data_IF_975998147687
#
_entry.id   IF_975998147687
#
_cell.length_a   1.000
_cell.length_b   1.000
_cell.length_c   1.000
_cell.angle_alpha   90.00
_cell.angle_beta   90.00
_cell.angle_gamma   90.00
#
_symmetry.space_group_name_H-M   'P 1'
#
loop_
_entity.id
_entity.type
_entity.pdbx_description
1 polymer ?
#
# COMPACT_ATOMS: atom_id res chain seq x y z
N UNK A 1 0.90 -74.55 -36.75
CA UNK A 1 0.84 -74.39 -35.23
C UNK A 1 1.12 -72.87 -35.63
N UNK A 2 -0.33 -72.52 -35.79
CA UNK A 2 0.00 -70.53 -35.70
C UNK A 2 0.30 -69.61 -34.29
N UNK A 3 1.22 -69.24 -34.09
CA UNK A 3 1.43 -68.26 -32.89
C UNK A 3 0.90 -67.15 -33.35
N UNK A 4 -0.18 -66.63 -32.97
CA UNK A 4 -0.30 -64.81 -32.37
C UNK A 4 -0.02 -64.16 -31.82
N UNK A 5 0.65 -63.10 -32.18
CA UNK A 5 1.82 -62.03 -31.41
C UNK A 5 0.66 -60.98 -31.52
N UNK A 6 -0.15 -61.02 -30.39
CA UNK A 6 -0.64 -59.69 -30.00
C UNK A 6 0.49 -58.24 -29.19
N UNK A 7 0.15 -57.53 -30.16
CA UNK A 7 1.17 -55.86 -29.78
C UNK A 7 -0.02 -55.32 -29.24
N UNK A 8 0.11 -54.96 -27.90
CA UNK A 8 -0.13 -54.22 -26.92
C UNK A 8 -0.13 -52.83 -27.39
N UNK A 9 -0.51 -51.89 -27.88
CA UNK A 9 0.14 -50.66 -28.11
C UNK A 9 -0.57 -49.85 -27.25
N UNK A 10 0.52 -49.33 -26.22
CA UNK A 10 0.35 -48.31 -25.27
C UNK A 10 0.44 -47.15 -25.72
N UNK A 11 -1.36 -46.43 -25.33
CA UNK A 11 -1.46 -45.21 -26.09
C UNK A 11 -1.06 -44.38 -24.51
N UNK A 12 0.33 -44.05 -24.43
CA UNK A 12 0.45 -43.12 -23.85
C UNK A 12 -0.62 -41.61 -23.29
N UNK A 13 -1.48 -41.22 -22.61
CA UNK A 13 -1.72 -40.22 -22.19
C UNK A 13 -0.68 -39.45 -21.66
N UNK A 14 -0.16 -38.25 -22.44
CA UNK A 14 0.30 -37.12 -22.11
C UNK A 14 -0.69 -36.17 -21.62
N UNK A 15 -1.37 -36.45 -19.98
CA UNK A 15 -1.96 -35.21 -18.89
C UNK A 15 -0.84 -34.04 -19.12
N UNK A 16 -1.26 -33.14 -20.22
CA UNK A 16 -0.57 -31.18 -20.26
C UNK A 16 -1.11 -31.05 -18.80
N UNK A 17 -0.74 -30.83 -17.79
CA UNK A 17 -0.83 -30.26 -16.77
C UNK A 17 -0.79 -29.07 -17.18
N UNK A 18 -1.63 -28.15 -17.74
CA UNK A 18 -1.86 -26.53 -17.40
C UNK A 18 -1.45 -26.23 -16.15
N UNK A 19 0.01 -25.62 -16.52
CA UNK A 19 0.08 -25.10 -15.29
C UNK A 19 -0.28 -23.38 -15.12
N UNK A 20 -1.34 -23.06 -14.11
CA UNK A 20 -2.43 -22.24 -14.06
C UNK A 20 -1.03 -20.80 -13.58
N UNK A 21 -1.38 -19.89 -14.93
CA UNK A 21 -0.45 -18.74 -14.32
C UNK A 21 -0.25 -18.26 -13.18
N UNK A 22 0.54 -17.97 -12.30
CA UNK A 22 0.34 -17.76 -10.97
C UNK A 22 -0.46 -16.05 -11.03
N UNK A 23 -1.44 -15.89 -10.25
CA UNK A 23 -1.77 -14.22 -10.04
C UNK A 23 -1.48 -13.62 -8.81
N UNK A 24 -1.32 -12.39 -9.01
CA UNK A 24 -0.99 -11.87 -7.47
C UNK A 24 -2.28 -11.17 -7.37
N UNK A 25 -3.37 -10.38 -6.39
CA UNK A 25 -4.00 -10.06 -6.41
C UNK A 25 -4.08 -8.45 -5.47
N UNK A 26 -3.91 -7.25 -6.15
CA UNK A 26 -3.69 -5.73 -4.97
C UNK A 26 -5.15 -5.38 -4.97
N UNK A 27 -5.07 -5.15 -3.22
CA UNK A 27 -6.38 -4.07 -3.22
C UNK A 27 -5.56 -2.67 -3.21
N UNK A 28 -6.25 -1.81 -4.24
CA UNK A 28 -5.13 -0.42 -4.13
C UNK A 28 -6.13 0.59 -3.83
N UNK A 29 -5.70 1.41 -2.96
CA UNK A 29 -6.18 3.14 -2.56
C UNK A 29 -5.65 3.72 -3.71
N UNK A 30 -4.43 3.45 -4.16
CA UNK A 30 -3.57 4.26 -4.91
C UNK A 30 -4.38 4.12 -6.60
N UNK A 31 -3.98 5.14 -6.96
CA UNK A 31 -4.38 5.86 -8.39
C UNK A 31 -3.74 6.66 -9.58
N UNK A 32 -2.43 6.29 -8.98
CA UNK A 32 -1.20 6.50 -10.22
C UNK A 32 -1.09 5.94 -11.50
N UNK A 33 -0.44 6.46 -12.80
CA UNK A 33 -0.62 5.77 -13.55
C UNK A 33 0.56 5.07 -13.80
N UNK A 34 1.14 5.47 -12.75
CA UNK A 34 3.11 4.86 -12.29
C UNK A 34 3.23 3.41 -12.22
N UNK A 35 1.91 3.35 -11.12
CA UNK A 35 1.34 1.58 -10.48
C UNK A 35 1.00 0.82 -11.93
N UNK A 36 0.61 1.11 -12.62
CA UNK A 36 0.37 0.43 -13.59
C UNK A 36 1.66 -0.24 -14.36
N UNK A 37 2.86 1.07 -14.27
CA UNK A 37 3.92 0.47 -15.05
C UNK A 37 4.47 -0.90 -14.05
N UNK A 38 4.33 -0.31 -13.15
CA UNK A 38 5.54 -1.47 -12.17
C UNK A 38 4.37 -2.64 -12.01
N UNK A 39 3.59 -2.19 -12.26
CA UNK A 39 2.77 -4.12 -11.92
C UNK A 39 3.10 -4.69 -13.27
N UNK A 40 2.96 -4.06 -14.45
CA UNK A 40 3.60 -4.49 -15.69
C UNK A 40 4.54 -4.92 -16.02
N UNK A 41 5.85 -4.61 -15.34
CA UNK A 41 7.35 -4.82 -15.22
C UNK A 41 7.17 -6.04 -14.55
N UNK A 42 6.76 -5.85 -13.10
CA UNK A 42 6.59 -7.08 -12.64
C UNK A 42 6.26 -8.51 -13.00
N UNK A 43 5.35 -8.27 -14.14
CA UNK A 43 4.65 -9.15 -14.75
C UNK A 43 5.41 -9.72 -15.92
N UNK A 44 6.14 -9.17 -16.66
CA UNK A 44 7.04 -9.17 -17.81
C UNK A 44 8.36 -10.04 -17.23
N UNK A 45 8.88 -9.45 -15.78
CA UNK A 45 10.03 -10.11 -15.20
C UNK A 45 9.74 -11.61 -14.32
N UNK A 46 8.52 -12.13 -14.26
CA UNK A 46 7.87 -13.10 -13.12
C UNK A 46 7.38 -13.86 -14.31
N UNK A 47 6.43 -13.81 -14.77
CA UNK A 47 5.15 -13.78 -15.49
C UNK A 47 3.91 -14.03 -14.43
N UNK A 48 4.43 -13.49 -13.10
CA UNK A 48 3.06 -13.59 -12.25
C UNK A 48 2.25 -12.30 -12.59
N UNK A 49 0.76 -12.67 -13.08
CA UNK A 49 -0.30 -11.95 -13.82
C UNK A 49 -0.51 -10.99 -12.38
N UNK A 50 -0.57 -9.63 -12.15
CA UNK A 50 -1.07 -8.47 -11.38
C UNK A 50 -2.56 -8.27 -11.39
N UNK A 51 -3.61 -8.86 -10.94
CA UNK A 51 -4.75 -8.40 -10.86
C UNK A 51 -5.15 -7.06 -9.75
N UNK A 52 -5.40 -6.01 -10.35
CA UNK A 52 -5.59 -4.69 -8.86
C UNK A 52 -7.30 -4.42 -8.59
N UNK A 53 -7.76 -4.58 -7.65
CA UNK A 53 -9.03 -4.20 -7.26
C UNK A 53 -8.60 -3.09 -6.68
N UNK A 54 -9.06 -1.55 -7.24
CA UNK A 54 -9.31 -0.49 -6.48
C UNK A 54 -10.34 0.17 -5.82
N UNK A 55 -10.46 0.75 -4.87
CA UNK A 55 -11.20 1.12 -3.85
C UNK A 55 -10.25 2.15 -2.95
N UNK A 56 -11.81 2.56 -1.91
CA UNK A 56 -10.93 3.83 -0.98
C UNK A 56 -10.13 3.20 0.32
N UNK A 57 -9.55 3.24 0.90
CA UNK A 57 -8.40 2.40 1.73
C UNK A 57 -9.25 1.79 3.20
N UNK A 58 -10.32 2.47 3.44
CA UNK A 58 -11.40 2.10 4.44
C UNK A 58 -12.41 0.71 4.17
N UNK A 59 -12.89 1.24 2.85
CA UNK A 59 -13.22 0.22 2.48
C UNK A 59 -13.10 -1.35 1.86
N UNK A 60 -11.55 -1.05 1.25
CA UNK A 60 -10.85 -2.21 1.29
C UNK A 60 -10.22 -3.22 2.78
N UNK A 61 -10.13 -2.23 3.64
CA UNK A 61 -9.37 -2.81 4.81
C UNK A 61 -11.12 -3.79 6.01
N UNK A 62 -12.09 -2.82 5.39
CA UNK A 62 -13.24 -3.46 6.02
C UNK A 62 -13.85 -4.90 5.11
N UNK A 63 -13.05 -4.45 3.60
CA UNK A 63 -13.58 -5.90 2.57
C UNK A 63 -12.72 -7.05 3.01
N UNK A 64 -11.53 -6.62 3.42
CA UNK A 64 -10.36 -7.46 4.17
C UNK A 64 -10.99 -8.45 5.25
N UNK A 65 -11.34 -7.43 6.33
CA UNK A 65 -11.82 -8.00 7.09
C UNK A 65 -13.35 -9.11 7.58
N UNK A 66 -14.09 -8.67 6.68
CA UNK A 66 -15.33 -9.46 6.11
C UNK A 66 -15.00 -10.86 4.69
N UNK A 67 -13.73 -10.27 4.69
CA UNK A 67 -13.60 -12.19 3.86
C UNK A 67 -12.62 -12.63 4.21
N UNK A 68 -12.38 -12.34 5.57
CA UNK A 68 -11.12 -13.02 6.24
C UNK A 68 -9.86 -13.67 5.55
N UNK A 69 -10.17 -15.09 5.67
CA UNK A 69 -9.70 -15.90 5.17
C UNK A 69 -9.25 -16.86 3.73
N UNK A 70 -10.75 -16.34 3.67
CA UNK A 70 -11.47 -16.14 2.47
C UNK A 70 -10.97 -15.32 0.98
N UNK A 71 -10.26 -13.80 1.83
CA UNK A 71 -10.02 -13.13 0.92
C UNK A 71 -9.15 -13.62 -0.53
N UNK A 72 -9.20 -13.03 -1.75
CA UNK A 72 -8.49 -12.83 -2.71
C UNK A 72 -7.35 -11.70 -2.53
N UNK A 73 -7.07 -11.34 -1.74
CA UNK A 73 -6.31 -9.99 -1.46
C UNK A 73 -4.54 -10.74 -0.99
N UNK A 74 -4.10 -10.74 -1.91
CA UNK A 74 -2.24 -10.78 -1.27
C UNK A 74 -1.72 -9.76 -0.82
N UNK A 75 -2.12 -8.53 -1.37
CA UNK A 75 -1.28 -7.38 -1.11
C UNK A 75 -2.42 -5.94 -1.09
N UNK A 76 -2.34 -4.98 -0.04
CA UNK A 76 -2.72 -4.47 0.07
C UNK A 76 -1.70 -2.80 0.33
N UNK A 77 -2.57 -1.95 -0.73
CA UNK A 77 -1.62 -1.25 -1.33
C UNK A 77 -2.17 0.24 -1.17
N UNK A 78 -1.96 1.05 -0.14
CA UNK A 78 -2.64 2.05 0.83
C UNK A 78 -1.71 3.24 0.50
N UNK A 79 -2.41 4.55 0.89
CA UNK A 79 -0.70 5.71 1.27
C UNK A 79 -1.44 6.23 2.77
N UNK A 80 -0.13 6.60 3.55
CA UNK A 80 -0.05 6.93 4.70
C UNK A 80 -0.16 5.73 5.98
N UNK A 81 0.93 5.76 6.64
CA UNK A 81 0.93 4.85 7.77
C UNK A 81 0.18 4.74 9.11
N UNK A 82 -0.72 6.02 8.68
CA UNK A 82 -1.97 5.86 9.78
C UNK A 82 -3.13 4.68 9.54
N UNK A 83 -2.95 4.53 7.49
CA UNK A 83 -4.33 3.41 7.37
C UNK A 83 -3.13 2.10 8.05
N UNK A 84 -1.98 1.83 7.30
CA UNK A 84 -1.60 0.75 7.43
C UNK A 84 -1.44 -0.14 9.01
N UNK A 85 -1.47 1.23 9.92
CA UNK A 85 -2.01 1.00 11.59
C UNK A 85 -3.49 0.73 11.58
N UNK A 86 -4.25 1.22 11.29
CA UNK A 86 -5.41 0.65 11.10
C UNK A 86 -5.66 -0.70 10.78
N UNK A 87 -5.07 -0.66 9.29
CA UNK A 87 -4.76 -2.23 9.09
C UNK A 87 -4.36 -3.31 9.62
N UNK A 88 -3.42 -2.78 10.36
CA UNK A 88 -2.70 -4.00 11.35
C UNK A 88 -3.66 -4.20 12.55
N UNK A 89 -4.10 -3.16 12.83
CA UNK A 89 -5.40 -3.27 14.11
C UNK A 89 -6.26 -3.90 14.17
N UNK A 90 -6.94 -3.86 12.84
CA UNK A 90 -8.00 -4.85 12.28
C UNK A 90 -7.84 -6.10 12.13
N UNK A 91 -6.34 -6.81 12.08
CA UNK A 91 -5.51 -7.92 12.09
C UNK A 91 -6.01 -8.39 10.61
N UNK A 92 -6.12 -7.76 9.86
CA UNK A 92 -5.93 -8.23 8.34
C UNK A 92 -4.59 -8.31 7.47
N UNK A 93 -3.52 -7.92 8.16
CA UNK A 93 -2.30 -8.01 7.90
C UNK A 93 -1.53 -8.71 8.47
N UNK A 94 -0.88 -9.88 7.86
CA UNK A 94 0.29 -11.01 8.24
C UNK A 94 1.84 -10.09 8.46
N UNK A 95 3.02 -10.66 9.43
CA UNK A 95 3.98 -10.36 9.21
C UNK A 95 4.77 -10.95 8.04
N UNK A 96 5.70 -10.64 7.50
CA UNK A 96 6.40 -10.85 6.19
C UNK A 96 7.90 -10.72 6.44
N UNK A 97 9.16 -11.52 6.37
CA UNK A 97 10.53 -11.49 6.88
C UNK A 97 10.72 -11.50 5.55
N UNK A 98 11.43 -10.38 5.03
CA UNK A 98 12.11 -10.07 3.39
C UNK A 98 13.61 -9.65 3.43
N UNK A 99 14.56 -10.41 3.17
CA UNK A 99 15.73 -9.96 3.16
C UNK A 99 15.76 -8.33 1.92
N UNK A 100 15.19 -8.60 0.93
CA UNK A 100 14.98 -7.54 0.05
C UNK A 100 14.07 -6.49 0.55
N UNK A 101 13.27 -6.42 1.31
CA UNK A 101 12.42 -5.52 2.22
C UNK A 101 13.43 -4.73 3.47
N UNK A 102 14.13 -5.52 4.09
CA UNK A 102 14.89 -5.02 5.03
C UNK A 102 16.18 -4.96 5.08
N UNK A 103 16.73 -4.66 3.40
CA UNK A 103 17.93 -3.83 3.21
C UNK A 103 17.12 -2.77 2.13
N UNK A 104 16.04 -2.68 1.98
CA UNK A 104 15.89 -1.33 0.74
C UNK A 104 14.77 -0.45 1.53
N UNK A 105 14.09 -1.21 2.85
CA UNK A 105 12.93 -0.14 3.27
C UNK A 105 13.86 0.06 4.81
N UNK A 106 13.80 1.38 5.46
CA UNK A 106 14.73 2.08 6.72
C UNK A 106 13.79 1.36 7.72
N UNK A 107 14.55 1.09 8.77
CA UNK A 107 13.74 0.54 9.93
C UNK A 107 12.22 1.84 10.42
N UNK A 108 12.79 3.16 9.96
CA UNK A 108 11.88 4.27 11.16
C UNK A 108 10.51 4.14 9.70
N UNK A 109 10.18 3.22 8.59
CA UNK A 109 9.68 3.29 7.34
C UNK A 109 8.68 2.32 7.47
N UNK A 110 8.75 1.32 8.35
CA UNK A 110 8.21 -0.26 8.50
C UNK A 110 7.79 -0.34 10.03
N UNK A 111 6.97 -1.23 10.12
CA UNK A 111 6.57 -1.62 11.33
C UNK A 111 7.45 -2.66 11.74
N UNK A 112 7.70 -2.29 13.01
CA UNK A 112 8.72 -3.67 13.72
C UNK A 112 8.54 -4.98 13.60
N UNK A 113 7.34 -5.57 13.57
CA UNK A 113 6.71 -6.58 13.32
C UNK A 113 6.35 -6.69 12.32
N UNK A 114 6.81 -6.34 11.23
CA UNK A 114 6.90 -6.62 9.65
C UNK A 114 4.89 -6.75 9.20
N UNK A 115 4.43 -6.14 9.63
CA UNK A 115 3.50 -6.04 8.73
C UNK A 115 2.99 -5.46 7.93
N UNK A 116 3.83 -4.24 7.88
CA UNK A 116 3.94 -3.46 6.84
C UNK A 116 4.96 -2.55 6.36
N UNK A 117 5.07 -2.15 5.27
CA UNK A 117 6.58 -1.24 4.56
C UNK A 117 6.06 -0.02 3.61
N UNK A 118 7.13 1.09 4.48
CA UNK A 118 6.27 2.14 3.54
C UNK A 118 7.44 2.23 2.03
N UNK A 119 6.89 2.69 1.42
CA UNK A 119 7.80 2.20 0.07
C UNK A 119 8.08 3.70 -0.65
N UNK A 120 7.60 4.86 0.01
CA UNK A 120 7.16 6.22 -0.58
C UNK A 120 7.24 6.97 0.41
N UNK A 121 7.67 7.85 0.21
CA UNK A 121 7.60 9.36 1.64
C UNK A 121 6.99 10.23 0.93
N UNK A 122 6.49 10.89 1.73
CA UNK A 122 5.97 12.70 1.45
C UNK A 122 6.08 14.08 2.76
N UNK A 123 5.99 14.98 2.26
CA UNK A 123 6.16 16.19 2.71
C UNK A 123 5.39 16.87 3.04
N UNK A 124 4.79 17.05 3.89
CA UNK A 124 3.53 18.19 4.10
C UNK A 124 4.50 19.59 4.16
N UNK A 125 4.28 20.50 2.79
CA UNK A 125 4.74 21.59 3.05
C UNK A 125 3.55 22.69 3.64
N UNK A 126 4.24 23.89 3.79
CA UNK A 126 3.25 25.47 3.90
C UNK A 126 3.36 25.62 2.50
N UNK A 127 2.02 26.07 1.67
CA UNK A 127 1.80 26.39 0.38
C UNK A 127 1.15 27.68 0.53
N UNK A 128 1.67 28.93 -0.19
CA UNK A 128 1.14 30.00 0.00
C UNK A 128 0.95 30.60 -1.39
N UNK A 129 -0.32 31.92 -1.22
CA UNK A 129 -0.06 32.96 -2.35
C UNK A 129 0.81 33.69 -2.66
N UNK A 130 1.76 33.76 -3.42
CA UNK A 130 2.78 34.77 -3.63
C UNK A 130 2.38 36.14 -3.67
N UNK A 131 0.91 36.64 -4.17
CA UNK A 131 0.30 37.57 -4.13
C UNK A 131 -0.45 38.48 -2.64
N UNK A 132 -0.37 37.51 -2.09
CA UNK A 132 -0.65 37.59 -0.25
C UNK A 132 -0.15 37.40 0.78
N UNK A 133 1.45 36.93 0.67
CA UNK A 133 2.01 36.09 1.34
C UNK A 133 3.71 35.90 1.32
N UNK A 134 4.35 37.18 2.20
CA UNK A 134 6.07 36.90 1.50
C UNK A 134 6.32 35.16 2.16
N UNK A 135 7.60 34.83 1.61
CA UNK A 135 7.92 33.97 2.53
C UNK A 135 8.64 34.03 3.62
N UNK A 136 9.32 35.34 3.83
CA UNK A 136 9.96 35.69 4.83
C UNK A 136 8.71 35.77 6.44
N UNK A 137 7.45 35.60 6.24
CA UNK A 137 6.50 35.38 6.93
C UNK A 137 6.32 34.44 7.35
N UNK A 138 6.45 33.72 6.88
CA UNK A 138 6.43 32.01 7.24
C UNK A 138 7.71 31.18 7.62
N UNK A 139 7.42 30.08 8.81
CA UNK A 139 8.44 29.68 9.10
C UNK A 139 8.04 28.05 9.69
N UNK A 140 7.44 27.70 10.70
CA UNK A 140 6.63 26.70 11.20
C UNK A 140 5.31 26.56 11.08
N UNK A 141 4.42 25.31 11.06
CA UNK A 141 3.52 25.17 11.56
C UNK A 141 2.51 25.52 12.88
N UNK A 142 3.80 25.58 13.70
CA UNK A 142 2.96 26.21 15.18
C UNK A 142 2.91 27.32 15.29
N UNK A 143 3.89 28.39 13.80
CA UNK A 143 3.61 29.92 13.72
C UNK A 143 2.00 30.38 13.18
N UNK A 144 1.83 29.27 12.55
CA UNK A 144 0.59 30.04 11.63
C UNK A 144 -0.64 29.82 12.99
N UNK A 145 -0.54 29.30 13.90
CA UNK A 145 -1.61 29.39 15.42
C UNK A 145 -1.64 30.63 16.09
N UNK A 146 -0.80 31.42 15.10
CA UNK A 146 -0.80 32.94 15.79
C UNK A 146 -1.60 33.71 15.50
N UNK A 147 -2.35 35.10 16.11
CA UNK A 147 -3.32 36.02 15.80
C UNK A 147 -3.56 36.44 14.40
N UNK A 148 -2.20 36.95 13.96
CA UNK A 148 -1.66 37.66 11.97
C UNK A 148 -2.54 36.51 11.30
N UNK A 149 -2.75 34.58 11.41
CA UNK A 149 -2.98 33.78 10.46
C UNK A 149 -4.36 33.48 10.66
N UNK A 150 -5.38 34.05 11.48
CA UNK A 150 -6.52 33.40 11.63
C UNK A 150 -7.59 34.19 10.42
N UNK A 151 -8.07 33.10 10.10
CA UNK A 151 -9.12 33.17 8.52
C UNK A 151 -7.74 33.20 7.78
N UNK A 152 -6.67 33.03 7.49
CA UNK A 152 -6.04 32.67 6.01
C UNK A 152 -5.36 31.64 5.92
N UNK A 153 -5.42 30.88 7.19
CA UNK A 153 -5.16 29.19 6.84
C UNK A 153 -6.58 28.50 6.23
N UNK A 154 -5.61 27.72 5.02
CA UNK A 154 -6.58 26.42 4.78
C UNK A 154 -5.51 25.14 4.87
N UNK A 155 -6.77 24.59 5.57
CA UNK A 155 -6.02 22.89 6.02
C UNK A 155 -7.52 21.87 5.37
N UNK A 156 -7.00 21.03 5.39
CA UNK A 156 -7.90 19.52 5.21
C UNK A 156 -8.57 19.44 6.40
N UNK A 157 -9.88 18.64 6.08
CA UNK A 157 -10.88 18.34 7.21
C UNK A 157 -9.78 17.41 8.28
N UNK A 158 -10.49 17.85 9.83
CA UNK A 158 -9.73 16.87 10.47
C UNK A 158 -9.99 15.20 10.51
N UNK A 159 -11.13 14.77 9.91
CA UNK A 159 -11.21 13.27 9.32
C UNK A 159 -10.26 12.77 8.16
N UNK A 160 -9.42 13.98 7.85
CA UNK A 160 -8.85 13.20 6.87
C UNK A 160 -7.46 12.94 7.67
N UNK A 161 -7.05 11.35 6.93
CA UNK A 161 -5.54 10.89 7.65
C UNK A 161 -4.66 12.03 7.36
N UNK A 162 -4.14 12.45 6.00
CA UNK A 162 -2.89 13.40 6.04
C UNK A 162 -3.09 14.63 7.13
N UNK A 163 -4.27 15.09 7.61
CA UNK A 163 -4.26 15.91 8.60
C UNK A 163 -4.34 15.48 10.30
N UNK A 164 -4.52 14.25 10.38
CA UNK A 164 -4.67 13.29 11.64
C UNK A 164 -2.67 13.46 11.35
N UNK A 165 -2.72 12.53 10.84
CA UNK A 165 -1.00 12.75 10.81
C UNK A 165 0.36 13.73 10.86
N UNK A 166 -0.65 14.71 10.08
CA UNK A 166 0.54 15.92 10.72
C UNK A 166 0.01 15.84 12.07
N UNK A 167 -1.36 16.47 12.83
CA UNK A 167 -1.39 16.75 14.17
C UNK A 167 -1.02 16.05 15.12
N UNK A 168 -0.57 14.32 14.86
CA UNK A 168 0.18 13.63 15.27
C UNK A 168 1.39 13.70 15.35
N UNK A 169 2.25 14.22 14.68
CA UNK A 169 3.74 14.32 14.36
C UNK A 169 3.79 15.71 15.07
N UNK A 170 2.72 16.89 14.66
CA UNK A 170 3.08 18.09 15.99
C UNK A 170 3.35 17.35 17.43
N UNK A 171 2.04 16.98 17.66
CA UNK A 171 2.23 16.08 19.52
C UNK A 171 3.19 15.34 19.79
N UNK A 172 3.69 14.60 18.86
CA UNK A 172 4.86 13.86 19.13
C UNK A 172 6.10 15.05 19.33
N UNK A 173 6.14 15.71 18.60
CA UNK A 173 7.51 16.54 18.68
C UNK A 173 7.35 17.99 20.02
N UNK A 174 5.97 18.49 20.02
CA UNK A 174 5.41 19.09 21.08
C UNK A 174 5.13 18.92 22.66
N UNK A 175 4.55 17.66 22.59
CA UNK A 175 3.63 17.38 23.24
C UNK A 175 1.93 17.38 23.62
N UNK A 176 1.18 17.51 24.53
CA UNK A 176 -0.38 17.40 24.04
C UNK A 176 -0.91 18.99 24.07
N UNK A 177 -0.26 19.63 25.41
CA UNK A 177 -0.03 20.88 26.24
C UNK A 177 0.14 22.17 25.26
#
# INVERSE_FOLDING_TARGET
>A
MKKFLKSFLALGLLAGATASAAELTVYSHRHYDSDAVLFKQFTEETGIKVNVVKGSADQLIQRLASEGKNSPADVLLTVDAGRLHRAKAAGVLQPVKSKALAKNVPASMRDPEGHWYGMTVRSRVIVYSKDRVKPSDLSTYEALAKPEWKGRVVARSSSNIYNQSLLASIIAANGRD
#
